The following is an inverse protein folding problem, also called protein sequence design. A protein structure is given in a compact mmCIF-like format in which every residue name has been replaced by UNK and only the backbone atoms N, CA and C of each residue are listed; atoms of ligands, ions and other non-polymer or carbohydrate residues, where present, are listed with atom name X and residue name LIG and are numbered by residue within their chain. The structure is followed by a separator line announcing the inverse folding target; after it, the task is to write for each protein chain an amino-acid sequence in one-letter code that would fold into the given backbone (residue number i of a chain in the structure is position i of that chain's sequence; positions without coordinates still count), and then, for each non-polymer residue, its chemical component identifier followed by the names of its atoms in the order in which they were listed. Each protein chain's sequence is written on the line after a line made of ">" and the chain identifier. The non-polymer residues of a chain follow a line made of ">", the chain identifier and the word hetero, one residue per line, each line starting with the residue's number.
data_IF_008078405070
#
_entry.id   IF_008078405070
#
_cell.length_a   1.000
_cell.length_b   1.000
_cell.length_c   1.000
_cell.angle_alpha   90.00
_cell.angle_beta   90.00
_cell.angle_gamma   90.00
#
_symmetry.space_group_name_H-M   'P 1'
#
loop_
_entity.id
_entity.type
_entity.pdbx_description
1 polymer ?
#
# COMPACT_ATOMS: atom_id res chain seq x y z
N UNK A 1 27.48 -8.65 -40.67
CA UNK A 1 27.52 -8.18 -39.12
C UNK A 1 27.74 -9.82 -38.37
N UNK A 2 28.56 -9.32 -37.25
CA UNK A 2 28.68 -10.51 -36.79
C UNK A 2 27.99 -11.04 -35.83
N UNK A 3 27.47 -12.23 -35.39
CA UNK A 3 26.67 -12.59 -35.11
C UNK A 3 26.35 -12.21 -33.40
N UNK A 4 27.55 -11.72 -32.70
CA UNK A 4 27.83 -10.97 -31.79
C UNK A 4 27.31 -9.37 -31.55
N UNK A 5 26.98 -8.95 -32.95
CA UNK A 5 25.81 -7.89 -32.71
C UNK A 5 24.32 -7.61 -33.30
N UNK A 6 24.24 -9.20 -33.41
CA UNK A 6 22.75 -9.41 -33.58
C UNK A 6 22.04 -10.21 -32.10
N UNK A 7 23.24 -10.33 -31.50
CA UNK A 7 22.47 -10.61 -29.83
C UNK A 7 21.69 -9.61 -29.29
N UNK A 8 22.77 -8.56 -28.88
CA UNK A 8 22.15 -6.96 -28.17
C UNK A 8 20.92 -6.67 -28.59
N UNK A 9 21.03 -6.50 -29.97
CA UNK A 9 19.83 -6.34 -30.51
C UNK A 9 18.10 -7.01 -30.37
N UNK A 10 18.53 -8.33 -30.01
CA UNK A 10 17.23 -9.28 -29.77
C UNK A 10 17.29 -8.74 -28.62
N UNK A 11 17.90 -8.60 -27.78
CA UNK A 11 17.61 -8.63 -26.45
C UNK A 11 16.96 -6.98 -25.94
N UNK A 12 17.51 -5.79 -26.73
CA UNK A 12 16.73 -4.32 -26.72
C UNK A 12 14.99 -4.93 -27.39
N UNK A 13 14.94 -5.77 -28.07
CA UNK A 13 13.80 -5.73 -29.21
C UNK A 13 12.68 -6.41 -28.02
N UNK A 14 12.98 -7.94 -27.29
CA UNK A 14 12.49 -8.34 -26.11
C UNK A 14 12.27 -7.49 -25.30
N UNK A 15 12.90 -6.69 -24.33
CA UNK A 15 12.98 -5.69 -23.51
C UNK A 15 11.77 -4.83 -23.91
N UNK A 16 11.99 -4.02 -24.90
CA UNK A 16 11.24 -2.77 -25.21
C UNK A 16 9.72 -3.46 -25.31
N UNK A 17 9.64 -4.93 -26.41
CA UNK A 17 8.50 -5.52 -26.35
C UNK A 17 7.65 -5.90 -24.90
N UNK A 18 8.27 -6.62 -24.13
CA UNK A 18 8.38 -6.31 -22.86
C UNK A 18 7.53 -5.90 -22.01
N UNK A 19 8.55 -4.48 -22.29
CA UNK A 19 7.88 -3.14 -21.66
C UNK A 19 6.55 -2.35 -21.93
N UNK A 20 6.89 -2.48 -23.46
CA UNK A 20 5.17 -2.36 -24.14
C UNK A 20 4.05 -2.83 -23.52
N UNK A 21 4.14 -4.59 -23.33
CA UNK A 21 2.73 -5.23 -23.18
C UNK A 21 2.72 -4.82 -21.63
N UNK A 22 3.66 -4.54 -20.51
CA UNK A 22 3.24 -4.35 -19.47
C UNK A 22 2.55 -3.02 -19.01
N UNK A 23 3.34 -2.06 -19.59
CA UNK A 23 2.48 -1.17 -20.47
C UNK A 23 1.00 -0.46 -20.20
N UNK A 24 0.80 -1.51 -21.86
CA UNK A 24 -0.62 -1.66 -21.81
C UNK A 24 -1.36 -2.26 -21.26
N UNK A 25 -1.02 -3.20 -20.55
CA UNK A 25 -1.65 -4.28 -19.10
C UNK A 25 -2.33 -3.10 -17.92
N UNK A 26 -0.82 -2.48 -17.80
CA UNK A 26 -1.24 -1.46 -16.55
C UNK A 26 -2.19 -0.88 -16.66
N UNK A 27 -2.74 0.01 -17.74
CA UNK A 27 -2.89 0.85 -18.79
C UNK A 27 -4.44 0.13 -18.65
N UNK A 28 -4.86 -0.86 -19.10
CA UNK A 28 -6.20 -1.49 -19.15
C UNK A 28 -6.35 -1.80 -18.05
N UNK A 29 -6.06 -2.14 -17.39
CA UNK A 29 -6.13 -1.99 -15.53
C UNK A 29 -6.83 -1.26 -14.84
N UNK A 30 -5.48 -0.14 -15.18
CA UNK A 30 -5.99 1.43 -14.16
C UNK A 30 -7.13 1.64 -14.83
N UNK A 31 -7.66 1.42 -16.10
CA UNK A 31 -8.97 2.03 -16.73
C UNK A 31 -10.32 1.36 -15.84
N UNK A 32 -10.09 0.25 -16.00
CA UNK A 32 -11.31 -0.98 -15.87
C UNK A 32 -11.71 -0.34 -14.32
N UNK A 33 -10.52 -0.02 -13.24
CA UNK A 33 -10.29 0.29 -11.71
C UNK A 33 -10.96 0.92 -11.99
N UNK A 34 -10.58 2.17 -12.88
CA UNK A 34 -11.13 3.51 -12.55
C UNK A 34 -12.64 3.72 -13.27
N UNK A 35 -13.17 2.88 -14.25
CA UNK A 35 -14.41 2.90 -14.59
C UNK A 35 -15.56 2.22 -13.68
N UNK A 36 -14.41 1.45 -12.49
CA UNK A 36 -16.14 1.11 -11.57
C UNK A 36 -16.44 1.63 -10.68
N UNK A 37 -17.75 1.42 -10.91
CA UNK A 37 -18.69 2.52 -9.31
C UNK A 37 -18.24 1.85 -8.13
N UNK A 38 -17.04 2.56 -7.45
CA UNK A 38 -16.92 2.33 -6.22
C UNK A 38 -17.75 2.61 -5.25
N UNK A 39 -18.88 3.44 -5.15
CA UNK A 39 -20.25 3.59 -4.34
C UNK A 39 -20.73 2.59 -3.91
N UNK A 40 -21.03 2.22 -5.42
CA UNK A 40 -21.90 0.85 -5.10
C UNK A 40 -21.16 -0.13 -4.19
N UNK A 41 -19.87 -0.80 -5.10
CA UNK A 41 -18.80 -1.96 -4.97
C UNK A 41 -18.59 -1.65 -3.29
N UNK A 42 -18.67 -0.15 -3.03
CA UNK A 42 -18.48 -0.45 -1.51
C UNK A 42 -19.71 -1.34 -0.20
N UNK A 43 -20.45 -1.13 -1.24
CA UNK A 43 -21.38 -2.37 -0.23
C UNK A 43 -20.67 -4.10 0.05
N UNK A 44 -20.14 -4.07 -0.81
CA UNK A 44 -19.52 -5.48 -0.08
C UNK A 44 -18.20 -6.02 0.14
N UNK A 45 -17.32 -4.49 1.02
CA UNK A 45 -16.87 -4.35 1.98
C UNK A 45 -16.25 -5.27 3.20
N UNK A 46 -17.31 -5.88 3.47
CA UNK A 46 -17.20 -6.70 4.50
C UNK A 46 -17.09 -8.37 4.05
N UNK A 47 -17.70 -8.43 3.17
CA UNK A 47 -17.59 -9.48 2.38
C UNK A 47 -15.78 -9.58 1.42
N UNK A 48 -15.40 -8.77 0.95
CA UNK A 48 -13.84 -8.65 0.49
C UNK A 48 -13.22 -8.54 1.68
N UNK A 49 -13.44 -8.35 3.06
CA UNK A 49 -12.19 -8.10 4.09
C UNK A 49 -13.00 -9.46 4.59
N UNK A 50 -14.06 -10.42 4.53
CA UNK A 50 -13.93 -11.89 4.93
C UNK A 50 -13.01 -12.79 4.14
N UNK A 51 -13.31 -12.52 2.76
CA UNK A 51 -12.59 -13.29 1.60
C UNK A 51 -10.80 -13.00 2.20
N UNK A 52 -10.81 -12.29 2.12
CA UNK A 52 -8.48 -11.39 2.36
C UNK A 52 -8.38 -12.39 3.65
N UNK A 53 -8.68 -11.90 4.79
CA UNK A 53 -9.00 -12.73 6.01
C UNK A 53 -8.62 -14.16 6.03
N UNK A 54 -9.28 -15.09 4.91
CA UNK A 54 -9.36 -16.15 4.90
C UNK A 54 -8.37 -16.96 3.96
N UNK A 55 -8.41 -16.32 2.69
CA UNK A 55 -7.57 -16.91 1.73
C UNK A 55 -6.47 -16.20 1.81
N UNK A 56 -5.92 -14.83 1.87
CA UNK A 56 -4.49 -14.32 2.19
C UNK A 56 -3.71 -13.94 3.45
N UNK A 57 -4.65 -13.52 4.26
CA UNK A 57 -4.30 -13.04 5.90
C UNK A 57 -4.58 -13.89 6.61
N UNK A 58 -4.66 -15.26 7.32
CA UNK A 58 -5.41 -16.28 8.11
C UNK A 58 -4.87 -16.13 9.59
N UNK A 59 -3.20 -15.95 8.99
CA UNK A 59 -2.49 -15.19 10.31
C UNK A 59 -2.68 -13.77 11.14
N UNK A 60 -3.37 -13.02 10.29
CA UNK A 60 -4.12 -12.05 11.02
C UNK A 60 -5.00 -12.54 11.71
N UNK A 61 -6.15 -13.52 11.79
CA UNK A 61 -7.62 -14.09 12.02
C UNK A 61 -6.77 -14.53 13.81
N UNK A 62 -5.98 -15.36 13.59
CA UNK A 62 -4.88 -16.02 14.35
C UNK A 62 -4.09 -15.00 15.06
N UNK A 63 -3.92 -14.13 14.96
CA UNK A 63 -3.19 -13.05 15.69
C UNK A 63 -4.35 -12.10 16.94
N UNK A 64 -5.34 -11.72 16.12
CA UNK A 64 -6.52 -11.20 16.90
C UNK A 64 -7.45 -12.29 17.75
N UNK A 65 -6.68 -13.93 18.10
CA UNK A 65 -7.72 -14.63 18.88
C UNK A 65 -9.08 -14.77 18.53
N UNK A 66 -10.17 -14.36 19.67
CA UNK A 66 -11.02 -14.22 19.63
C UNK A 66 -11.81 -12.72 19.10
N UNK A 67 -11.41 -11.71 18.93
CA UNK A 67 -11.21 -10.12 18.98
C UNK A 67 -11.69 -10.01 17.49
N UNK A 68 -13.07 -9.37 17.53
CA UNK A 68 -13.28 -8.84 16.03
C UNK A 68 -12.16 -8.23 15.09
N UNK A 69 -12.15 -8.33 14.06
CA UNK A 69 -11.62 -7.63 12.86
C UNK A 69 -12.57 -7.11 12.02
N UNK A 70 -12.69 -5.80 12.83
CA UNK A 70 -13.83 -4.73 11.55
C UNK A 70 -13.38 -4.64 10.98
N UNK A 71 -11.89 -3.52 10.68
CA UNK A 71 -11.33 -3.53 9.34
C UNK A 71 -9.96 -3.36 9.46
N UNK A 72 -9.40 -3.60 8.18
CA UNK A 72 -7.84 -3.59 8.35
C UNK A 72 -7.09 -2.54 6.95
N UNK A 73 -5.68 -2.71 7.16
CA UNK A 73 -5.13 -1.78 5.91
C UNK A 73 -3.18 -2.53 6.02
N UNK A 74 -2.98 -2.33 5.25
CA UNK A 74 -1.31 -2.19 5.07
C UNK A 74 -1.15 -0.61 5.43
N UNK A 75 0.34 -1.00 6.03
CA UNK A 75 0.96 -0.19 6.29
C UNK A 75 3.02 -0.38 6.53
N UNK A 76 3.33 0.85 6.15
CA UNK A 76 4.45 0.93 5.81
C UNK A 76 5.86 2.31 6.96
N UNK A 77 6.65 2.08 7.31
CA UNK A 77 7.45 3.01 8.23
C UNK A 77 7.39 4.36 7.01
N UNK A 78 7.44 5.26 7.47
CA UNK A 78 7.93 6.52 6.98
C UNK A 78 9.44 6.91 6.37
N UNK A 79 10.17 5.87 7.01
CA UNK A 79 11.57 6.06 6.34
C UNK A 79 12.01 5.00 4.70
N UNK A 80 10.59 4.28 4.84
CA UNK A 80 10.94 3.61 3.52
C UNK A 80 10.13 4.35 2.37
N UNK A 81 9.14 4.98 2.75
CA UNK A 81 8.72 5.67 1.30
C UNK A 81 9.06 7.13 1.32
N UNK A 82 9.94 8.26 2.08
CA UNK A 82 10.13 9.62 2.07
C UNK A 82 11.58 9.18 1.39
N UNK A 83 12.77 7.89 1.38
CA UNK A 83 13.82 7.55 1.01
C UNK A 83 13.54 7.36 -0.51
N UNK A 84 11.93 6.95 -0.56
CA UNK A 84 11.99 6.24 -2.19
C UNK A 84 11.31 7.28 -3.29
N UNK A 85 10.65 8.42 -2.50
CA UNK A 85 9.49 9.30 -3.06
C UNK A 85 11.08 10.43 -3.26
N UNK A 86 12.04 10.41 -2.44
CA UNK A 86 13.52 11.31 -2.58
C UNK A 86 14.42 10.21 -3.77
N UNK A 87 14.61 9.21 -3.54
CA UNK A 87 15.63 8.47 -4.68
C UNK A 87 14.24 8.68 -6.34
N UNK A 88 13.21 8.49 -6.48
CA UNK A 88 12.68 8.85 -7.38
C UNK A 88 12.67 10.09 -8.28
N UNK A 89 13.45 11.27 -7.29
CA UNK A 89 13.45 12.52 -8.25
C UNK A 89 15.15 11.85 -8.23
N UNK A 90 16.02 11.57 -7.64
CA UNK A 90 17.24 11.35 -8.16
C UNK A 90 17.59 10.21 -8.86
N UNK A 91 16.49 8.99 -9.35
CA UNK A 91 17.11 7.74 -10.33
C UNK A 91 16.58 8.94 -11.44
N UNK A 92 16.46 9.67 -11.94
CA UNK A 92 16.11 10.22 -13.12
C UNK A 92 17.78 11.33 -13.82
N UNK A 93 18.93 11.60 -12.27
CA UNK A 93 19.47 12.00 -12.38
C UNK A 93 20.57 10.63 -12.23
N UNK A 94 20.22 9.79 -11.54
CA UNK A 94 21.61 8.57 -11.45
C UNK A 94 21.10 7.70 -12.96
N UNK A 95 20.48 7.46 -13.36
CA UNK A 95 20.45 7.18 -14.33
C UNK A 95 21.42 7.74 -15.49
N UNK A 96 22.45 8.53 -15.31
CA UNK A 96 23.19 8.47 -15.95
C UNK A 96 24.80 8.58 -15.17
N UNK A 97 24.90 8.30 -14.02
CA UNK A 97 26.10 8.17 -13.22
C UNK A 97 26.48 7.04 -12.26
N UNK A 98 25.55 6.42 -12.00
CA UNK A 98 26.16 4.71 -10.80
C UNK A 98 25.90 3.85 -11.23
N UNK A 99 26.58 3.05 -12.26
CA UNK A 99 27.07 1.50 -12.35
C UNK A 99 28.10 1.38 -11.44
N UNK A 100 27.98 1.81 -10.08
CA UNK A 100 29.01 1.09 -8.77
C UNK A 100 28.37 1.62 -7.24
N UNK A 101 27.96 0.92 -6.72
CA UNK A 101 28.18 0.83 -5.08
C UNK A 101 27.39 1.96 -4.59
N UNK A 102 25.62 1.35 -4.40
CA UNK A 102 25.16 1.63 -3.12
C UNK A 102 24.27 0.62 -2.48
N UNK A 103 24.44 0.15 -1.02
CA UNK A 103 23.91 -1.05 -0.08
C UNK A 103 23.52 0.09 0.12
N UNK A 104 21.84 0.21 0.30
CA UNK A 104 21.01 0.20 1.68
C UNK A 104 19.53 -0.74 1.73
N UNK A 105 19.80 -1.64 2.45
CA UNK A 105 18.34 -2.80 2.59
C UNK A 105 18.52 -2.90 3.70
N UNK A 106 17.98 -1.50 4.60
CA UNK A 106 16.91 -2.24 5.77
C UNK A 106 15.66 -2.61 5.16
N UNK A 107 15.32 -3.97 5.10
CA UNK A 107 14.52 -4.81 4.76
C UNK A 107 13.07 -4.00 5.66
N UNK A 108 12.50 -3.28 4.47
CA UNK A 108 10.83 -3.14 5.11
C UNK A 108 9.76 -4.44 4.87
N UNK A 109 9.42 -4.51 6.51
CA UNK A 109 8.61 -5.36 6.13
C UNK A 109 7.34 -5.09 6.51
N UNK A 110 6.33 -6.00 6.07
CA UNK A 110 4.50 -5.32 5.96
C UNK A 110 4.58 -4.94 7.92
N UNK A 111 3.70 -3.89 7.53
CA UNK A 111 2.86 -3.82 8.81
C UNK A 111 1.46 -3.63 8.86
N UNK A 112 0.75 -4.53 9.97
CA UNK A 112 -1.04 -4.67 9.85
C UNK A 112 -1.62 -3.69 10.76
N UNK A 113 -2.33 -3.15 10.44
CA UNK A 113 -3.51 -2.48 11.11
C UNK A 113 -4.79 -2.91 11.01
N UNK A 114 -5.19 -3.16 12.07
CA UNK A 114 -6.53 -3.86 12.24
C UNK A 114 -7.17 -3.55 13.18
N UNK A 115 -8.36 -2.81 13.17
CA UNK A 115 -8.80 -1.99 13.82
C UNK A 115 -9.74 -2.82 14.10
N UNK A 116 -10.76 -2.78 16.10
CA UNK A 116 -11.02 -3.80 16.55
C UNK A 116 -12.35 -2.59 17.81
N UNK A 117 -13.38 -2.85 17.70
CA UNK A 117 -14.39 -1.88 18.32
C UNK A 117 -13.28 -0.43 18.63
N UNK A 118 -12.89 -0.09 19.54
CA UNK A 118 -12.13 1.31 19.80
C UNK A 118 -10.50 1.63 20.10
N UNK A 119 -10.36 0.02 19.68
CA UNK A 119 -8.39 0.00 20.11
C UNK A 119 -7.89 -0.15 18.34
N UNK A 120 -6.81 0.47 17.92
CA UNK A 120 -5.95 -0.26 16.94
C UNK A 120 -5.09 -1.02 17.43
N UNK A 121 -4.62 -2.07 16.38
CA UNK A 121 -3.98 -3.01 16.67
C UNK A 121 -3.07 -2.81 15.55
N UNK A 122 -1.67 -2.80 16.04
CA UNK A 122 -0.53 -2.61 14.80
C UNK A 122 0.27 -4.07 15.03
N UNK A 123 0.05 -4.49 14.07
CA UNK A 123 1.56 -6.04 13.74
C UNK A 123 2.22 -5.65 12.67
N UNK A 124 3.62 -5.91 13.88
CA UNK A 124 4.73 -5.58 12.96
C UNK A 124 5.41 -6.65 12.50
N UNK A 125 5.74 -7.46 11.29
CA UNK A 125 6.53 -8.79 10.99
C UNK A 125 7.98 -8.59 10.57
N UNK A 126 8.78 -9.56 11.05
CA UNK A 126 9.89 -9.76 11.06
C UNK A 126 10.36 -9.98 9.24
N UNK A 127 11.53 -10.06 8.92
CA UNK A 127 12.37 -10.15 7.81
C UNK A 127 11.87 -11.70 7.27
N UNK A 128 10.71 -12.72 7.93
CA UNK A 128 10.21 -14.17 7.73
C UNK A 128 8.90 -13.79 7.64
N UNK A 129 8.69 -12.87 7.79
CA UNK A 129 6.41 -12.59 7.66
C UNK A 129 6.23 -12.90 8.58
N UNK A 130 6.45 -12.92 9.45
CA UNK A 130 6.27 -13.46 10.63
C UNK A 130 5.84 -12.51 11.75
N UNK A 131 4.89 -12.33 12.45
CA UNK A 131 4.25 -11.29 13.62
C UNK A 131 5.65 -11.70 14.64
N UNK A 132 6.41 -10.22 15.03
CA UNK A 132 7.26 -10.42 15.97
C UNK A 132 6.63 -9.24 16.90
N UNK A 133 5.91 -8.23 16.80
CA UNK A 133 5.14 -7.47 17.76
C UNK A 133 3.82 -6.81 17.59
N UNK A 134 3.41 -7.12 18.40
CA UNK A 134 1.63 -6.30 18.45
C UNK A 134 2.19 -5.37 19.42
N UNK A 135 1.08 -4.01 19.14
CA UNK A 135 0.82 -2.67 19.59
C UNK A 135 -0.79 -2.71 19.45
N UNK A 136 -1.18 -2.16 20.48
CA UNK A 136 -2.56 -1.67 20.90
C UNK A 136 -2.62 -0.22 21.18
N UNK A 137 -3.46 0.36 20.24
CA UNK A 137 -3.59 1.72 20.56
C UNK A 137 -4.88 2.22 20.77
N UNK A 138 -5.26 2.38 22.14
CA UNK A 138 -6.75 3.09 22.67
C UNK A 138 -7.25 4.17 22.46
N UNK A 139 -8.48 3.66 22.83
CA UNK A 139 -9.37 5.65 22.33
C UNK A 139 -8.41 6.89 22.73
N UNK A 140 -7.62 6.91 23.97
CA UNK A 140 -6.62 7.84 24.13
C UNK A 140 -5.95 8.55 23.48
N UNK A 141 -5.26 6.96 22.99
CA UNK A 141 -3.93 7.85 22.21
C UNK A 141 -4.27 7.93 20.91
N UNK A 142 -5.40 7.10 20.05
CA UNK A 142 -6.25 7.37 19.05
C UNK A 142 -6.63 8.70 18.83
N UNK A 143 -7.38 9.61 19.49
CA UNK A 143 -7.73 10.84 19.85
C UNK A 143 -6.88 12.05 19.72
N UNK A 144 -5.69 11.77 20.45
CA UNK A 144 -4.24 12.58 20.16
C UNK A 144 -3.70 12.28 18.76
N UNK A 145 -3.95 11.23 17.94
CA UNK A 145 -3.28 10.54 16.94
C UNK A 145 -3.07 11.69 15.66
N UNK A 146 -2.69 11.44 14.48
CA UNK A 146 -2.94 11.87 13.21
C UNK A 146 -3.05 11.43 12.12
N UNK A 147 -3.99 12.28 11.32
CA UNK A 147 -3.68 11.22 9.64
C UNK A 147 -4.15 12.48 8.94
N UNK A 148 -3.17 12.49 7.85
CA UNK A 148 -3.01 13.73 6.41
C UNK A 148 -2.63 12.92 5.45
N UNK A 149 -3.04 13.48 4.43
CA UNK A 149 -2.91 12.86 3.38
C UNK A 149 -1.71 13.53 2.70
N UNK A 150 -0.88 12.43 1.81
CA UNK A 150 0.27 12.57 1.42
C UNK A 150 0.30 13.12 -0.22
N UNK A 151 1.01 13.88 -0.68
CA UNK A 151 1.08 13.87 -2.19
C UNK A 151 2.11 12.81 -2.72
N UNK A 152 1.43 12.49 -3.09
CA UNK A 152 2.01 10.92 -4.13
C UNK A 152 3.00 12.13 -5.35
N UNK A 153 4.38 11.29 -5.18
CA UNK A 153 5.11 11.86 -6.61
C UNK A 153 5.93 10.91 -6.94
N UNK A 154 7.06 11.12 -8.08
CA UNK A 154 7.66 10.21 -8.92
C UNK A 154 7.17 8.53 -8.95
N UNK A 155 7.79 7.61 -8.62
CA UNK A 155 7.54 6.37 -8.56
C UNK A 155 6.66 5.73 -7.97
N UNK A 156 6.02 6.05 -6.81
CA UNK A 156 5.36 5.81 -5.87
C UNK A 156 3.94 6.24 -6.35
N UNK A 157 3.66 7.72 -7.28
CA UNK A 157 2.78 8.22 -8.17
C UNK A 157 1.98 6.88 -9.03
N UNK A 158 3.33 6.98 -9.95
CA UNK A 158 3.12 5.70 -11.30
C UNK A 158 2.48 4.44 -10.74
N UNK A 159 2.90 3.86 -9.71
CA UNK A 159 2.68 2.46 -9.03
C UNK A 159 1.03 2.75 -8.31
N UNK A 160 0.75 3.65 -7.69
CA UNK A 160 -0.58 4.06 -7.26
C UNK A 160 -1.77 4.42 -8.57
N UNK A 161 -0.87 4.71 -9.41
CA UNK A 161 -2.00 5.37 -10.36
C UNK A 161 -2.13 3.94 -11.54
N UNK A 162 -1.29 2.80 -11.60
CA UNK A 162 -1.47 1.91 -11.77
C UNK A 162 -2.45 0.59 -11.21
N UNK A 163 -2.60 1.19 -10.21
CA UNK A 163 -3.83 0.35 -9.15
C UNK A 163 -5.35 0.90 -9.47
N UNK A 164 -5.01 2.62 -10.34
CA UNK A 164 -6.40 3.38 -10.36
C UNK A 164 -6.10 4.63 -9.68
N UNK A 165 -7.00 5.51 -10.65
CA UNK A 165 -6.40 6.92 -10.28
C UNK A 165 -7.21 7.35 -9.06
N UNK A 166 -7.84 6.69 -8.06
CA UNK A 166 -8.44 6.85 -6.64
C UNK A 166 -7.53 6.47 -5.64
N UNK A 167 -5.90 6.32 -6.17
CA UNK A 167 -5.47 5.93 -4.95
C UNK A 167 -4.48 7.02 -4.16
N UNK A 168 -4.47 7.03 -3.04
CA UNK A 168 -4.18 8.43 -2.23
C UNK A 168 -3.30 7.50 -1.19
N UNK A 169 -2.24 8.27 -0.35
CA UNK A 169 -1.45 7.93 0.84
C UNK A 169 -1.70 8.91 1.89
N UNK A 170 -1.50 8.52 2.66
CA UNK A 170 -1.79 9.14 3.83
C UNK A 170 -0.57 8.86 5.07
N UNK A 171 -0.28 9.60 5.88
CA UNK A 171 0.59 9.53 6.88
C UNK A 171 0.18 9.62 7.93
N UNK A 172 -0.08 8.22 8.86
CA UNK A 172 -0.70 8.28 9.87
C UNK A 172 -0.05 8.27 11.06
N UNK A 173 0.16 9.36 11.85
CA UNK A 173 0.84 9.34 12.90
C UNK A 173 0.15 9.09 14.98
N UNK A 174 0.77 7.83 15.03
CA UNK A 174 0.05 7.18 16.00
C UNK A 174 0.72 7.32 17.81
N UNK A 175 -0.22 8.16 18.47
CA UNK A 175 0.61 8.77 19.97
C UNK A 175 1.13 7.85 20.74
N UNK A 176 2.34 7.90 20.99
CA UNK A 176 2.90 7.04 21.87
C UNK A 176 3.26 7.96 23.56
N UNK A 177 3.41 7.37 24.59
CA UNK A 177 4.51 8.15 25.70
C UNK A 177 5.70 9.07 25.03
N UNK A 178 6.56 8.08 24.50
CA UNK A 178 7.09 8.85 23.53
C UNK A 178 7.31 9.84 22.46
N UNK A 179 7.95 9.24 21.33
CA UNK A 179 7.67 9.75 19.57
C UNK A 179 6.69 8.93 19.00
N UNK A 180 5.45 9.97 18.97
CA UNK A 180 4.77 9.45 17.61
C UNK A 180 5.07 7.86 16.82
N UNK A 181 4.71 6.64 16.28
CA UNK A 181 4.81 5.97 15.80
C UNK A 181 4.24 6.36 14.16
N UNK A 182 4.97 6.43 13.62
CA UNK A 182 4.75 7.54 11.99
C UNK A 182 4.63 6.30 11.03
N UNK A 183 3.46 6.05 10.54
CA UNK A 183 3.21 5.18 9.25
C UNK A 183 2.66 5.72 7.75
N UNK A 184 2.68 5.16 6.92
CA UNK A 184 2.58 5.30 5.88
C UNK A 184 1.32 4.27 5.32
N UNK A 185 0.16 4.74 5.35
CA UNK A 185 -0.97 3.70 4.87
C UNK A 185 -1.58 4.37 3.26
N UNK A 186 -2.38 3.44 2.71
CA UNK A 186 -3.10 4.00 1.52
C UNK A 186 -4.44 3.76 1.51
N UNK A 187 -5.41 4.17 0.44
CA UNK A 187 -6.65 4.20 0.05
C UNK A 187 -6.60 2.88 -1.15
N UNK A 188 -5.75 1.80 -0.92
CA UNK A 188 -5.54 0.47 -1.07
C UNK A 188 -4.60 -0.15 -0.75
N UNK A 189 -4.60 -1.50 -0.49
CA UNK A 189 -3.94 -2.30 0.36
C UNK A 189 -2.55 -2.59 -0.98
N UNK A 190 -1.89 -1.60 -0.20
CA UNK A 190 -0.62 -1.55 -0.50
C UNK A 190 0.67 -1.39 0.01
N UNK A 191 1.86 -2.70 0.51
CA UNK A 191 2.71 -3.14 0.83
C UNK A 191 3.98 -2.41 0.08
N UNK A 192 4.73 -1.51 0.71
CA UNK A 192 5.95 -0.80 -0.46
C UNK A 192 7.44 -1.46 0.32
N UNK A 193 7.68 -2.96 -0.43
CA UNK A 193 8.83 -3.13 -1.07
C UNK A 193 8.20 -3.70 -2.48
N UNK A 194 8.13 -2.96 -3.67
CA UNK A 194 8.42 -3.16 -4.95
C UNK A 194 7.07 -4.93 -4.89
N UNK A 195 5.94 -4.53 -4.80
CA UNK A 195 5.10 -6.04 -5.34
C UNK A 195 4.26 -5.22 -6.87
N UNK A 196 4.72 -6.45 -7.67
CA UNK A 196 3.90 -6.60 -9.06
C UNK A 196 2.25 -5.70 -8.78
N UNK A 197 2.14 -4.87 -9.94
CA UNK A 197 0.86 -4.67 -10.52
C UNK A 197 -0.41 -5.73 -10.54
N UNK A 198 -1.41 -5.59 -9.43
CA UNK A 198 -2.05 -7.22 -9.57
C UNK A 198 -2.47 -7.49 -10.71
N UNK A 199 -2.60 -8.20 -11.14
CA UNK A 199 -2.50 -8.83 -13.27
C UNK A 199 -4.00 -8.71 -12.78
N UNK A 200 -5.03 -8.93 -11.69
CA UNK A 200 -6.44 -9.35 -12.37
C UNK A 200 -6.84 -7.76 -11.34
N UNK A 201 -7.75 -6.86 -12.30
CA UNK A 201 -8.94 -5.99 -11.59
C UNK A 201 -9.66 -5.85 -10.65
N UNK A 202 -10.08 -7.23 -10.36
CA UNK A 202 -10.96 -7.52 -9.27
C UNK A 202 -10.53 -7.58 -7.70
N UNK A 203 -9.04 -8.34 -8.22
CA UNK A 203 -8.55 -8.14 -6.91
C UNK A 203 -7.99 -6.60 -6.29
N UNK A 204 -7.87 -5.30 -7.55
CA UNK A 204 -7.61 -4.28 -7.19
C UNK A 204 -8.63 -3.72 -6.69
N UNK A 205 -9.62 -4.08 -6.74
CA UNK A 205 -11.20 -3.41 -6.41
C UNK A 205 -11.14 -3.76 -5.00
N UNK A 206 -11.47 -4.83 -5.02
CA UNK A 206 -11.44 -5.14 -3.50
C UNK A 206 -10.18 -4.88 -2.66
N UNK A 207 -9.06 -4.54 -2.26
CA UNK A 207 -8.40 -4.07 -1.60
C UNK A 207 -8.02 -2.38 -2.29
N UNK A 208 -8.90 -1.97 -2.92
CA UNK A 208 -9.39 -0.24 -2.88
C UNK A 208 -10.25 -0.29 -2.10
N UNK A 209 -11.20 -1.08 -1.42
CA UNK A 209 -12.84 -0.88 -0.71
C UNK A 209 -12.35 -1.16 0.56
N UNK A 210 -11.59 -2.83 0.98
CA UNK A 210 -11.00 -2.48 1.89
C UNK A 210 -10.30 -1.33 2.66
N UNK A 211 -9.36 -1.05 1.98
CA UNK A 211 -8.87 -0.25 2.47
C UNK A 211 -9.62 1.12 2.81
N UNK A 212 -10.22 1.51 1.95
CA UNK A 212 -10.82 3.02 2.29
C UNK A 212 -12.58 2.24 2.99
N UNK A 213 -12.89 1.28 3.40
CA UNK A 213 -13.61 0.91 4.46
C UNK A 213 -12.91 1.31 5.77
N UNK A 214 -11.46 0.86 6.22
CA UNK A 214 -11.07 0.99 7.15
C UNK A 214 -11.42 2.03 7.67
N UNK A 215 -10.45 2.88 6.58
CA UNK A 215 -10.14 4.67 6.55
C UNK A 215 -11.38 5.27 7.01
N UNK A 216 -12.44 4.62 6.77
CA UNK A 216 -13.93 5.38 7.07
C UNK A 216 -14.47 4.69 8.45
N UNK A 217 -14.07 3.76 8.78
CA UNK A 217 -14.62 3.43 10.32
C UNK A 217 -13.99 4.23 10.95
N UNK A 218 -12.28 3.81 10.90
CA UNK A 218 -11.35 4.85 11.55
C UNK A 218 -11.79 6.32 12.08
N UNK A 219 -12.01 6.79 10.82
CA UNK A 219 -12.54 8.80 10.69
C UNK A 219 -13.53 8.60 11.61
N UNK A 220 -14.91 7.74 11.65
CA UNK A 220 -16.22 7.78 11.80
C UNK A 220 -16.04 7.32 13.56
N UNK A 221 -15.06 6.40 13.96
CA UNK A 221 -14.67 6.53 15.23
C UNK A 221 -13.84 7.71 16.04
N UNK A 222 -13.05 8.31 15.41
CA UNK A 222 -11.96 9.03 15.49
C UNK A 222 -12.19 10.12 14.84
N UNK A 223 -12.90 11.28 14.63
CA UNK A 223 -13.03 12.81 13.92
C UNK A 223 -11.71 12.97 13.57
N UNK A 224 -10.53 13.03 14.52
CA UNK A 224 -8.75 13.76 13.97
C UNK A 224 -8.53 12.68 13.18
N UNK A 225 -8.86 11.66 13.05
CA UNK A 225 -7.97 10.76 11.95
C UNK A 225 -9.24 10.65 10.43
N UNK A 226 -10.34 11.20 10.59
CA UNK A 226 -11.08 11.61 9.00
C UNK A 226 -10.16 11.85 7.86
N UNK A 227 -10.66 11.42 6.86
CA UNK A 227 -10.03 11.72 5.33
C UNK A 227 -11.38 11.39 4.35
N UNK A 228 -10.73 12.14 3.45
CA UNK A 228 -11.46 12.46 1.84
C UNK A 228 -11.54 11.07 2.00
N UNK A 229 -12.20 10.21 1.25
CA UNK A 229 -12.29 8.73 0.86
C UNK A 229 -12.12 9.05 -0.83
N UNK A 230 -11.65 9.06 -1.30
CA UNK A 230 -11.61 9.21 -3.10
C UNK A 230 -12.48 8.12 -3.81
N UNK A 231 -12.85 7.04 -3.44
CA UNK A 231 -13.67 6.59 -4.10
C UNK A 231 -15.38 7.02 -3.54
N UNK A 232 -15.86 7.76 -2.90
CA UNK A 232 -16.80 8.46 -2.81
C UNK A 232 -16.81 10.12 -3.41
N UNK A 233 -15.88 10.58 -3.87
CA UNK A 233 -15.63 11.63 -4.78
C UNK A 233 -16.43 12.17 -6.18
#
# INVERSE_FOLDING_TARGET
>A
MSIYTLIPIVFIALYLGYWFYIKNKNSQQAQIVSNTDFKAEFANAEKYKNHFLTSELPFLKKAMEQEKIDAFNYASNEYGVASALKDGVKDKLKGMATLGAVRFTTVQTPKYLVLSGKNLHLFDTDTDGEINRHFIFDAARLENSRLTELPLTGSVQAQAQARGNNVKAYKLSLQTDDKPVVLIIYSCLIFTNIAEIPTNPQKTIEAIIIANDFLKQLGDLYPNLKVSLPIFN
#
